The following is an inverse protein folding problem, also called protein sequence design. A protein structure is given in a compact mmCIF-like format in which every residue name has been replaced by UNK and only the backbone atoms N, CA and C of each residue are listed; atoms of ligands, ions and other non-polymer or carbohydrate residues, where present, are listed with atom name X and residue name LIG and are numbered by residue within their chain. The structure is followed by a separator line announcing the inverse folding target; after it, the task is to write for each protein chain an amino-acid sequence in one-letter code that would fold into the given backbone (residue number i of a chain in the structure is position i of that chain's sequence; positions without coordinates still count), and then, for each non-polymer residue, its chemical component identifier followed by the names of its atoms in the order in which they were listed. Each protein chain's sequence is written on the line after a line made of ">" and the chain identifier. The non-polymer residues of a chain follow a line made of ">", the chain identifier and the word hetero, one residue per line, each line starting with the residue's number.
data_IF_890619625740
#
_entry.id   IF_890619625740
#
_cell.length_a   1.000
_cell.length_b   1.000
_cell.length_c   1.000
_cell.angle_alpha   90.00
_cell.angle_beta   90.00
_cell.angle_gamma   90.00
#
_symmetry.space_group_name_H-M   'P 1'
#
loop_
_entity.id
_entity.type
_entity.pdbx_description
1 polymer ?
#
# COMPACT_ATOMS: atom_id res chain seq x y z
N UNK A 1 36.51 15.59 6.63
CA UNK A 1 34.86 15.30 7.22
C UNK A 1 34.49 15.98 6.27
N UNK A 2 33.58 15.55 5.22
CA UNK A 2 32.61 16.18 4.23
C UNK A 2 30.94 15.37 4.70
N UNK A 3 30.28 16.30 5.00
CA UNK A 3 29.34 16.31 5.55
C UNK A 3 28.32 15.85 4.15
N UNK A 4 27.21 14.69 4.31
CA UNK A 4 26.43 14.03 2.68
C UNK A 4 25.35 15.36 2.90
N UNK A 5 25.57 16.02 2.06
CA UNK A 5 24.51 16.63 2.05
C UNK A 5 23.06 16.19 1.41
N UNK A 6 22.14 15.75 2.66
CA UNK A 6 20.88 15.08 2.46
C UNK A 6 19.96 16.17 1.68
N UNK A 7 19.65 15.93 0.26
CA UNK A 7 19.08 16.13 -0.38
C UNK A 7 17.06 15.63 -0.37
N UNK A 8 16.71 16.84 0.66
CA UNK A 8 16.05 16.97 0.98
C UNK A 8 14.46 15.99 -0.04
N UNK A 9 14.53 16.09 -1.07
CA UNK A 9 14.06 15.67 -2.56
C UNK A 9 14.20 14.40 -2.33
N UNK A 10 14.97 13.63 -1.79
CA UNK A 10 15.10 12.32 -2.29
C UNK A 10 14.82 11.39 -0.97
N UNK A 11 14.47 12.12 0.51
CA UNK A 11 14.16 11.97 1.39
C UNK A 11 12.39 11.79 1.18
N UNK A 12 12.17 12.55 0.71
CA UNK A 12 10.38 12.59 0.37
C UNK A 12 10.04 11.46 -0.58
N UNK A 13 10.97 11.31 -1.70
CA UNK A 13 11.03 10.06 -2.35
C UNK A 13 10.68 8.70 -2.10
N UNK A 14 11.64 8.42 -0.85
CA UNK A 14 11.66 7.19 -0.37
C UNK A 14 10.63 6.91 0.76
N UNK A 15 9.99 7.92 1.18
CA UNK A 15 8.63 8.36 2.12
C UNK A 15 7.75 7.92 1.11
N UNK A 16 7.57 7.84 0.50
CA UNK A 16 6.39 8.15 -0.78
C UNK A 16 6.64 6.80 -1.16
N UNK A 17 7.64 6.06 -1.46
CA UNK A 17 8.12 4.63 -1.68
C UNK A 17 7.85 3.60 -0.88
N UNK A 18 7.99 4.14 0.42
CA UNK A 18 8.31 2.92 1.72
C UNK A 18 6.35 2.91 1.79
N UNK A 19 5.27 4.41 1.81
CA UNK A 19 4.17 4.20 2.06
C UNK A 19 3.20 4.06 0.69
N UNK A 20 4.12 3.30 -0.62
CA UNK A 20 3.19 2.72 -1.62
C UNK A 20 3.50 1.54 -1.21
N UNK A 21 4.50 0.65 -1.05
CA UNK A 21 5.35 -0.62 -0.62
C UNK A 21 4.29 -1.02 0.29
N UNK A 22 4.38 0.01 1.18
CA UNK A 22 3.13 -0.95 2.76
C UNK A 22 1.86 -0.93 1.95
N UNK A 23 0.95 -0.39 1.59
CA UNK A 23 0.00 -0.03 0.62
C UNK A 23 -0.10 -1.60 0.22
N UNK A 24 1.07 -1.83 -0.91
CA UNK A 24 0.69 -3.28 -1.59
C UNK A 24 0.95 -4.44 -1.06
N UNK A 25 1.65 -4.87 0.12
CA UNK A 25 1.82 -5.73 0.89
C UNK A 25 0.85 -5.92 1.50
N UNK A 26 0.33 -4.66 1.89
CA UNK A 26 -1.41 -5.51 2.96
C UNK A 26 -1.94 -5.59 1.94
N UNK A 27 -2.48 -5.49 1.12
CA UNK A 27 -3.59 -6.51 -0.06
C UNK A 27 -2.77 -7.91 -0.18
N UNK A 28 -1.27 -7.99 -0.33
CA UNK A 28 -1.09 -9.64 -0.14
C UNK A 28 -1.36 -10.25 0.77
N UNK A 29 -1.54 -9.25 2.16
CA UNK A 29 -1.87 -10.47 3.35
C UNK A 29 -2.85 -10.56 3.50
N UNK A 30 -3.73 -9.44 3.52
CA UNK A 30 -5.46 -10.35 3.27
C UNK A 30 -6.09 -11.16 2.64
N UNK A 31 -6.65 -11.33 1.22
CA UNK A 31 -7.65 -11.47 0.25
C UNK A 31 -6.69 -12.55 -1.07
N UNK A 32 -5.56 -11.41 -1.43
CA UNK A 32 -4.65 -11.68 -2.35
C UNK A 32 -5.78 -11.30 -3.02
N UNK A 33 -6.57 -10.49 -3.75
CA UNK A 33 -7.45 -10.31 -4.58
C UNK A 33 -8.10 -8.71 -4.53
N UNK A 34 -7.66 -8.16 -5.67
CA UNK A 34 -8.50 -6.45 -4.98
C UNK A 34 -7.34 -5.43 -5.61
N UNK A 35 -8.09 -4.26 -5.95
CA UNK A 35 -7.45 -2.81 -6.36
C UNK A 35 -6.81 -1.91 -5.00
N UNK A 36 -5.62 -1.27 -5.43
CA UNK A 36 -5.68 -0.49 -4.49
C UNK A 36 -5.23 0.90 -5.54
N UNK A 37 -5.79 1.58 -5.42
CA UNK A 37 -5.63 3.33 -6.06
C UNK A 37 -4.89 4.30 -4.79
N UNK A 38 -3.66 4.66 -5.17
CA UNK A 38 -3.20 5.51 -4.57
C UNK A 38 -2.95 7.09 -5.15
N UNK A 39 -3.39 8.42 -4.60
CA UNK A 39 -2.93 9.37 -5.20
C UNK A 39 -2.08 9.96 -4.69
N UNK A 40 -1.21 10.87 -5.21
CA UNK A 40 -0.14 11.52 -5.29
C UNK A 40 -0.34 13.20 -5.26
N UNK A 41 -0.06 14.23 -4.86
CA UNK A 41 0.02 15.73 -4.91
C UNK A 41 1.21 16.01 -4.16
N UNK A 42 2.04 16.95 -5.11
CA UNK A 42 2.93 17.58 -4.29
C UNK A 42 4.51 16.41 -3.46
N UNK A 43 4.41 15.68 -4.40
CA UNK A 43 5.25 14.61 -3.24
C UNK A 43 5.22 13.78 -2.19
N UNK A 44 3.32 13.57 -2.22
CA UNK A 44 3.24 13.38 -1.02
C UNK A 44 1.90 12.36 -1.01
N UNK A 45 1.88 11.35 -0.23
CA UNK A 45 0.69 10.33 -0.75
C UNK A 45 -0.78 11.09 -0.08
N UNK A 46 -1.72 11.63 -0.59
CA UNK A 46 -2.80 12.01 -0.11
C UNK A 46 -4.00 11.62 -0.09
N UNK A 47 -4.40 10.00 -0.77
CA UNK A 47 -5.04 9.83 -0.74
C UNK A 47 -5.11 7.96 -0.63
N UNK A 48 -5.44 6.97 0.00
CA UNK A 48 -5.40 5.09 -0.55
C UNK A 48 -6.56 4.79 -0.55
N UNK A 49 -7.17 4.06 -1.83
CA UNK A 49 -7.86 3.51 -1.79
C UNK A 49 -7.83 1.99 -2.06
N UNK A 50 -8.69 1.15 -0.92
CA UNK A 50 -8.44 -0.25 -1.40
C UNK A 50 -10.02 -0.92 -1.83
N UNK A 51 -10.24 -1.57 -3.33
CA UNK A 51 -11.37 -2.36 -3.44
C UNK A 51 -10.85 -3.43 -3.61
N UNK A 52 -11.29 -4.52 -2.06
CA UNK A 52 -11.24 -5.71 -2.34
C UNK A 52 -12.02 -6.19 -2.26
N UNK A 53 -11.85 -7.72 -3.10
CA UNK A 53 -12.89 -8.56 -3.78
C UNK A 53 -12.80 -9.99 -2.92
N UNK A 54 -13.33 -9.93 -1.65
CA UNK A 54 -13.60 -11.20 -0.35
C UNK A 54 -14.75 -12.24 -1.87
N UNK A 55 -13.88 -12.99 -1.49
CA UNK A 55 -14.23 -14.40 -2.51
C UNK A 55 -14.77 -15.26 -1.15
N UNK A 56 -15.89 -15.08 -0.29
CA UNK A 56 -16.84 -15.96 0.26
C UNK A 56 -17.02 -17.00 -0.26
N UNK A 57 -15.74 -18.48 -0.36
CA UNK A 57 -15.38 -19.45 -0.79
C UNK A 57 -16.50 -20.20 0.14
N UNK A 58 -17.67 -20.88 -0.16
CA UNK A 58 -18.58 -21.30 0.16
C UNK A 58 -18.37 -22.31 0.86
N UNK A 59 -17.94 -22.27 2.50
CA UNK A 59 -17.77 -23.11 3.80
C UNK A 59 -19.40 -23.64 3.46
N UNK A 60 -19.89 -24.28 3.00
CA UNK A 60 -21.07 -25.52 2.93
C UNK A 60 -20.24 -25.94 4.27
N UNK A 61 -20.20 -26.07 5.34
CA UNK A 61 -20.45 -26.63 6.60
C UNK A 61 -21.86 -26.88 6.89
N UNK A 62 -22.47 -27.55 6.07
CA UNK A 62 -23.70 -28.04 7.12
C UNK A 62 -23.08 -28.58 8.11
N UNK A 63 -23.31 -27.83 9.39
CA UNK A 63 -23.17 -28.69 11.02
C UNK A 63 -24.57 -29.81 11.23
N UNK A 64 -24.21 -30.88 10.92
CA UNK A 64 -24.98 -31.98 11.35
C UNK A 64 -25.67 -31.67 12.93
#
# INVERSE_FOLDING_TARGET
>A
MSTVLNKPEAQADDAVLAVVAAAISAVQHDTGYGSIEITIHDGRVTQIERREKVRFDQQVKAKK
#
